data_IF_857801233713
#
_entry.id   IF_857801233713
#
_cell.length_a   1.000
_cell.length_b   1.000
_cell.length_c   1.000
_cell.angle_alpha   90.00
_cell.angle_beta   90.00
_cell.angle_gamma   90.00
#
_symmetry.space_group_name_H-M   'P 1'
#
loop_
_entity.id
_entity.type
_entity.pdbx_description
1 polymer ?
#
# COMPACT_ATOMS: atom_id res chain seq x y z
N UNK A 1 10.16 -17.32 -17.36
CA UNK A 1 9.93 -16.14 -16.49
C UNK A 1 8.74 -16.08 -15.97
N UNK A 2 8.18 -16.19 -14.29
CA UNK A 2 6.88 -15.70 -14.52
C UNK A 2 6.46 -14.35 -14.35
N UNK A 3 6.08 -13.39 -14.94
CA UNK A 3 5.99 -12.49 -15.13
C UNK A 3 4.50 -12.03 -14.22
N UNK A 4 5.13 -12.02 -12.90
CA UNK A 4 3.74 -12.23 -11.77
C UNK A 4 3.44 -10.41 -12.07
N UNK A 5 1.77 -10.62 -12.83
CA UNK A 5 1.62 -9.35 -12.70
C UNK A 5 0.82 -8.89 -11.41
N UNK A 6 1.46 -8.54 -10.65
CA UNK A 6 0.98 -7.91 -9.72
C UNK A 6 0.11 -6.86 -9.75
N UNK A 7 -1.22 -7.24 -9.76
CA UNK A 7 -2.04 -5.94 -9.64
C UNK A 7 -2.16 -4.75 -8.73
N UNK A 8 -1.37 -3.50 -9.21
CA UNK A 8 -1.50 -2.43 -8.78
C UNK A 8 -2.52 -1.40 -9.62
N UNK A 9 -3.40 -0.95 -8.13
CA UNK A 9 -4.19 -0.08 -8.31
C UNK A 9 -3.86 1.49 -7.89
N UNK A 10 -3.75 2.45 -8.92
CA UNK A 10 -2.97 3.99 -9.06
C UNK A 10 -4.51 4.76 -8.78
N UNK A 11 -3.89 5.60 -7.68
CA UNK A 11 -5.68 6.60 -7.06
C UNK A 11 -4.71 8.21 -6.89
N UNK A 12 -5.70 8.92 -7.94
CA UNK A 12 -5.09 10.17 -7.94
C UNK A 12 -6.21 10.70 -6.84
N UNK A 13 -5.50 11.14 -5.56
CA UNK A 13 -5.85 12.15 -4.18
C UNK A 13 -6.16 13.57 -5.30
N UNK A 14 -7.57 14.15 -3.72
CA UNK A 14 -7.82 15.37 -4.38
C UNK A 14 -6.51 16.76 -4.26
N UNK A 15 -5.30 16.09 -3.17
CA UNK A 15 -4.17 17.26 -3.40
C UNK A 15 -3.84 17.36 -4.60
N UNK A 16 -4.52 16.08 -5.78
CA UNK A 16 -3.53 16.08 -6.76
C UNK A 16 -1.73 14.72 -6.64
N UNK A 17 -2.05 14.41 -5.35
CA UNK A 17 -1.07 13.11 -5.22
C UNK A 17 -1.56 11.94 -5.62
N UNK A 18 -0.62 10.66 -5.48
CA UNK A 18 -0.89 9.61 -6.54
C UNK A 18 -0.54 8.58 -5.46
N UNK A 19 -1.25 7.70 -5.10
CA UNK A 19 -1.31 6.29 -4.43
C UNK A 19 -1.25 5.10 -5.04
N UNK A 20 -0.25 4.09 -4.72
CA UNK A 20 -0.28 2.82 -5.62
C UNK A 20 -0.71 1.92 -4.24
N UNK A 21 -1.33 0.85 -4.71
CA UNK A 21 -2.29 0.14 -3.50
C UNK A 21 -1.87 -1.42 -4.33
N UNK A 22 -1.30 -2.39 -3.92
CA UNK A 22 -0.98 -3.26 -4.30
C UNK A 22 -2.14 -4.61 -4.10
N UNK A 23 -3.12 -5.15 -4.91
CA UNK A 23 -3.71 -6.04 -4.90
C UNK A 23 -3.89 -7.23 -4.16
N UNK A 24 -2.64 -7.49 -4.18
CA UNK A 24 -2.10 -8.76 -3.89
C UNK A 24 -2.18 -8.74 -1.93
N UNK A 25 -1.61 -7.53 -1.22
CA UNK A 25 -1.57 -7.40 -0.27
C UNK A 25 -2.36 -6.43 0.50
N UNK A 26 -3.16 -5.91 -0.49
CA UNK A 26 -3.92 -4.71 0.00
C UNK A 26 -3.01 -3.36 1.09
N UNK A 27 -1.89 -3.29 0.97
CA UNK A 27 -1.57 -2.12 0.98
C UNK A 27 -0.73 -1.03 0.26
N UNK A 28 -1.05 0.11 0.58
CA UNK A 28 -0.56 1.23 0.00
C UNK A 28 1.03 0.92 -0.19
N UNK A 29 1.40 0.94 -1.31
CA UNK A 29 3.37 0.41 -1.73
C UNK A 29 3.68 2.07 -2.18
N UNK A 30 3.32 2.93 -2.10
CA UNK A 30 3.43 4.26 -2.31
C UNK A 30 2.19 5.58 -1.81
N UNK A 31 2.59 6.63 -1.69
CA UNK A 31 1.47 7.56 -1.09
C UNK A 31 2.19 9.18 -0.99
N UNK A 32 0.85 10.53 -1.09
CA UNK A 32 1.82 11.59 -0.62
C UNK A 32 2.44 11.37 0.69
N UNK A 33 3.70 12.50 1.31
CA UNK A 33 4.09 13.28 -0.21
C UNK A 33 5.31 12.72 -1.31
N UNK A 34 5.51 11.22 -1.52
CA UNK A 34 6.68 10.68 -2.01
C UNK A 34 6.10 10.76 -3.66
N UNK A 35 5.08 10.67 -3.83
CA UNK A 35 5.06 10.64 -5.24
C UNK A 35 3.97 11.61 -5.52
N UNK A 36 4.21 12.73 -6.64
CA UNK A 36 3.49 13.73 -7.13
C UNK A 36 2.90 13.46 -8.46
N UNK A 37 3.54 12.20 -9.29
CA UNK A 37 3.32 12.06 -10.82
C UNK A 37 2.81 10.45 -10.85
N UNK A 38 1.82 10.37 -11.40
CA UNK A 38 1.53 8.74 -11.59
C UNK A 38 3.19 8.04 -12.40
N UNK A 39 3.96 8.71 -12.63
CA UNK A 39 4.57 7.69 -13.56
C UNK A 39 5.88 7.11 -12.47
N UNK A 40 5.67 8.10 -11.32
CA UNK A 40 6.85 7.41 -10.41
C UNK A 40 6.04 6.43 -9.32
N UNK A 41 4.78 5.90 -9.51
CA UNK A 41 4.56 4.66 -8.87
C UNK A 41 4.63 3.50 -9.80
N UNK A 42 5.35 3.52 -11.29
CA UNK A 42 5.17 2.54 -11.96
C UNK A 42 6.77 2.01 -11.56
N UNK A 43 7.66 2.79 -11.08
CA UNK A 43 9.25 2.33 -10.32
C UNK A 43 8.88 1.61 -8.72
N UNK A 44 7.86 2.16 -7.87
CA UNK A 44 7.16 1.56 -6.69
C UNK A 44 7.03 0.19 -6.66
N UNK A 45 6.10 0.51 -8.21
CA UNK A 45 5.18 -1.16 -8.49
C UNK A 45 6.29 -2.40 -8.34
N UNK A 46 7.39 -1.92 -9.09
CA UNK A 46 8.13 -3.02 -10.27
C UNK A 46 9.37 -3.39 -8.72
N UNK A 47 9.61 -2.37 -7.72
CA UNK A 47 10.30 -3.24 -6.52
C UNK A 47 9.42 -3.27 -5.51
N UNK A 48 8.37 -3.44 -5.15
CA UNK A 48 7.66 -4.13 -4.55
C UNK A 48 7.69 -5.38 -4.33
N UNK A 49 8.26 -5.55 -3.01
CA UNK A 49 8.09 -7.10 -3.05
C UNK A 49 6.54 -7.67 -2.24
N UNK A 50 5.59 -8.25 -2.37
CA UNK A 50 4.38 -8.53 -1.60
C UNK A 50 4.87 -9.58 -0.91
N UNK A 51 4.77 -9.34 0.45
CA UNK A 51 4.65 -9.99 1.43
C UNK A 51 3.48 -10.82 1.73
N UNK A 52 2.84 -11.67 1.26
CA UNK A 52 1.51 -12.01 1.34
C UNK A 52 1.18 -12.68 3.16
N UNK A 53 0.50 -12.04 4.00
CA UNK A 53 0.20 -12.72 4.77
C UNK A 53 -0.12 -11.12 6.48
N UNK A 54 -0.03 -10.07 5.26
CA UNK A 54 -0.24 -8.65 6.83
C UNK A 54 -1.55 -8.03 7.00
N UNK A 55 -2.39 -8.89 6.19
CA UNK A 55 -3.81 -8.70 6.43
C UNK A 55 -4.10 -8.70 8.12
N UNK A 56 -3.44 -10.56 8.91
CA UNK A 56 -3.91 -10.35 10.00
C UNK A 56 -3.43 -9.50 10.91
N UNK A 57 -1.99 -9.05 10.59
CA UNK A 57 -1.20 -8.46 11.24
C UNK A 57 -1.59 -6.90 11.78
N UNK A 58 -2.36 -6.13 10.84
CA UNK A 58 -2.98 -4.89 11.25
C UNK A 58 -4.11 -4.84 11.40
N UNK A 59 -5.17 -6.35 11.53
CA UNK A 59 -6.32 -6.33 12.33
C UNK A 59 -5.95 -6.29 13.92
N UNK A 60 -4.71 -7.14 14.01
CA UNK A 60 -4.22 -7.54 15.28
C UNK A 60 -3.87 -6.24 16.22
N UNK A 61 -3.32 -5.32 15.51
CA UNK A 61 -2.70 -4.03 16.04
C UNK A 61 -3.38 -2.98 16.55
N UNK A 62 -5.05 -2.91 16.00
CA UNK A 62 -5.94 -1.86 16.02
C UNK A 62 -6.56 -2.08 17.47
N UNK A 63 -6.55 -3.27 17.58
CA UNK A 63 -7.19 -4.73 19.17
C UNK A 63 -6.55 -4.04 20.34
N UNK A 64 -5.15 -3.10 20.36
CA UNK A 64 -4.37 -2.39 21.69
C UNK A 64 -4.69 -1.49 21.85
N UNK A 65 -5.51 -0.19 21.44
CA UNK A 65 -5.71 1.15 21.75
C UNK A 65 -6.79 0.63 22.19
N UNK A 66 -7.27 0.21 23.02
CA UNK A 66 -9.17 0.51 23.51
C UNK A 66 -8.63 -0.29 24.96
N UNK A 67 -7.29 -0.87 25.58
CA UNK A 67 -7.98 -1.44 26.91
C UNK A 67 -6.24 -0.70 27.63
N UNK A 68 -6.79 0.89 28.41
CA UNK A 68 -6.18 1.58 28.99
C UNK A 68 -7.73 2.10 29.79
N UNK A 69 -6.83 0.98 31.06
CA UNK A 69 -8.18 0.98 32.36
C UNK A 69 -7.72 2.31 33.65
N UNK A 70 -8.51 2.86 34.07
CA UNK A 70 -8.71 4.13 34.93
C UNK A 70 -10.00 4.89 34.73
#
# INVERSE_FOLDING_TARGET
MAIHTTLFTHRENPDGSWDSICMTCLQTVASHPNVRDESELSTTDIVHICKKGIIFQRISDKGRKIAGKG
#
